data_IF_955971709029
#
_entry.id   IF_955971709029
#
_cell.length_a   1.000
_cell.length_b   1.000
_cell.length_c   1.000
_cell.angle_alpha   90.00
_cell.angle_beta   90.00
_cell.angle_gamma   90.00
#
_symmetry.space_group_name_H-M   'P 1'
#
loop_
_entity.id
_entity.type
_entity.pdbx_description
1 polymer ?
#
# COMPACT_ATOMS: atom_id res chain seq x y z
N UNK A 1 7.23 3.95 15.46
CA UNK A 1 7.83 2.95 14.68
C UNK A 1 8.61 2.02 15.36
N UNK A 2 9.10 2.32 16.07
CA UNK A 2 9.99 1.36 17.09
C UNK A 2 9.21 0.12 17.18
N UNK A 3 8.13 -0.32 17.55
CA UNK A 3 7.61 -1.48 17.68
C UNK A 3 7.60 -2.44 16.58
N UNK A 4 7.96 -1.80 15.01
CA UNK A 4 8.49 -2.59 14.30
C UNK A 4 9.31 -3.98 14.64
N UNK A 5 10.35 -3.38 15.22
CA UNK A 5 11.65 -4.27 15.68
C UNK A 5 11.65 -5.49 16.47
N UNK A 6 10.00 -5.70 17.38
CA UNK A 6 9.48 -6.55 18.13
C UNK A 6 8.70 -7.48 17.12
N UNK A 7 8.28 -7.27 15.74
CA UNK A 7 7.60 -8.52 15.01
C UNK A 7 8.57 -9.03 14.80
N UNK A 8 8.37 -10.61 14.62
CA UNK A 8 9.16 -11.93 14.44
C UNK A 8 9.29 -11.50 12.74
N UNK A 9 10.30 -11.50 11.90
CA UNK A 9 10.58 -11.78 10.92
C UNK A 9 9.76 -12.72 10.45
N UNK A 10 8.86 -12.65 9.25
CA UNK A 10 8.01 -13.36 8.33
C UNK A 10 6.52 -13.21 8.82
N UNK A 11 6.01 -11.84 9.78
CA UNK A 11 5.25 -11.18 10.58
C UNK A 11 4.94 -9.92 10.19
N UNK A 12 5.34 -9.36 9.08
CA UNK A 12 5.07 -8.36 9.07
C UNK A 12 5.29 -8.40 7.20
N UNK A 13 4.36 -7.76 6.56
CA UNK A 13 4.61 -7.51 5.16
C UNK A 13 4.54 -5.41 5.28
N UNK A 14 4.95 -4.66 4.60
CA UNK A 14 4.62 -3.50 4.11
C UNK A 14 4.26 -3.06 3.12
N UNK A 15 3.44 -2.13 2.36
CA UNK A 15 3.23 -2.22 1.05
C UNK A 15 2.77 -0.68 0.67
N UNK A 16 3.28 -0.41 -0.55
CA UNK A 16 3.35 0.74 -0.62
C UNK A 16 2.30 0.76 -1.90
N UNK A 17 1.58 1.92 -1.76
CA UNK A 17 0.35 2.08 -2.41
C UNK A 17 0.33 2.36 -4.15
N UNK A 18 1.74 2.90 -4.42
CA UNK A 18 2.01 3.05 -5.45
C UNK A 18 2.37 1.56 -6.41
N UNK A 19 3.20 0.96 -5.41
CA UNK A 19 3.62 -0.03 -6.16
C UNK A 19 2.50 -1.40 -6.42
N UNK A 20 1.41 -1.44 -4.82
CA UNK A 20 0.05 -2.24 -5.51
C UNK A 20 -0.91 -1.91 -6.63
N UNK A 21 -0.54 -1.07 -6.93
CA UNK A 21 -1.11 -0.08 -8.22
C UNK A 21 -0.80 -1.02 -9.54
N UNK A 22 0.56 -0.28 -9.52
CA UNK A 22 1.43 -0.66 -10.88
C UNK A 22 1.19 -2.63 -10.68
N UNK A 23 1.61 -3.26 -9.96
CA UNK A 23 1.84 -4.96 -9.91
C UNK A 23 0.69 -5.17 -9.09
N UNK A 24 -0.68 -5.22 -8.97
CA UNK A 24 -1.19 -5.70 -7.86
C UNK A 24 -0.97 -7.57 -7.38
N UNK A 25 -0.76 -7.85 -8.95
CA UNK A 25 -0.58 -9.32 -8.44
C UNK A 25 0.44 -9.89 -8.10
N UNK A 26 1.87 -9.52 -8.34
CA UNK A 26 2.86 -9.56 -7.69
C UNK A 26 3.40 -8.89 -6.47
N UNK A 27 2.69 -7.51 -5.80
CA UNK A 27 2.55 -7.64 -4.52
C UNK A 27 1.82 -8.37 -3.97
N UNK A 28 0.67 -9.20 -4.18
CA UNK A 28 0.06 -10.21 -3.34
C UNK A 28 0.77 -11.37 -3.42
N UNK A 29 1.99 -12.20 -4.67
CA UNK A 29 2.58 -13.06 -4.17
C UNK A 29 3.45 -12.93 -3.28
N UNK A 30 3.94 -11.29 -3.33
CA UNK A 30 5.09 -11.07 -2.30
C UNK A 30 5.03 -11.32 -1.14
N UNK A 31 3.55 -10.77 -0.67
CA UNK A 31 3.02 -10.68 0.67
C UNK A 31 2.59 -12.35 0.84
N UNK A 32 1.72 -13.08 0.27
CA UNK A 32 1.97 -14.36 0.53
C UNK A 32 3.46 -15.00 0.46
N UNK A 33 4.29 -14.82 -0.36
CA UNK A 33 5.99 -15.10 0.16
C UNK A 33 6.41 -14.59 1.64
N UNK A 34 6.65 -13.45 1.69
CA UNK A 34 6.75 -12.50 2.68
C UNK A 34 6.50 -12.72 4.02
N UNK A 35 5.07 -13.30 4.15
CA UNK A 35 4.04 -13.81 5.32
C UNK A 35 4.03 -15.48 5.29
N UNK A 36 4.74 -16.23 4.71
CA UNK A 36 4.86 -17.41 4.60
C UNK A 36 3.46 -18.53 4.10
N UNK A 37 2.60 -17.28 3.92
CA UNK A 37 1.07 -17.99 3.81
C UNK A 37 1.17 -18.89 2.60
N UNK A 38 0.02 -19.99 3.25
CA UNK A 38 0.22 -21.54 1.66
C UNK A 38 -1.37 -20.85 1.14
N UNK A 39 -1.00 -21.79 -0.24
CA UNK A 39 -2.28 -21.36 -0.94
C UNK A 39 -2.08 -20.38 -1.93
N UNK A 40 -0.73 -19.51 -2.82
CA UNK A 40 -1.05 -18.95 -3.49
C UNK A 40 -1.49 -19.26 -4.35
N UNK A 41 -0.84 -20.57 -5.42
CA UNK A 41 -1.28 -21.58 -6.52
C UNK A 41 -3.05 -21.31 -6.76
N UNK A 42 -3.02 -21.54 -5.54
CA UNK A 42 -5.39 -21.48 -5.80
C UNK A 42 -5.73 -20.25 -5.53
N UNK A 43 -5.16 -19.17 -4.70
CA UNK A 43 -5.62 -18.18 -4.82
C UNK A 43 -5.63 -17.18 -5.98
N UNK A 44 -4.43 -16.82 -6.79
CA UNK A 44 -3.88 -16.64 -7.94
C UNK A 44 -5.30 -16.42 -8.97
N UNK A 45 -5.49 -17.04 -9.75
CA UNK A 45 -6.88 -17.24 -10.71
C UNK A 45 -7.95 -16.14 -10.13
N UNK A 46 -8.00 -16.44 -8.57
CA UNK A 46 -9.31 -16.12 -8.23
C UNK A 46 -8.85 -14.12 -7.61
N UNK A 47 -7.62 -13.74 -7.43
CA UNK A 47 -7.42 -12.51 -7.74
C UNK A 47 -7.35 -12.14 -9.44
N UNK A 48 -6.46 -12.56 -9.64
CA UNK A 48 -7.13 -12.03 -11.39
C UNK A 48 -8.14 -12.03 -11.78
N UNK A 49 -9.09 -12.42 -11.51
CA UNK A 49 -10.54 -12.63 -11.74
C UNK A 49 -11.06 -11.41 -11.34
N UNK A 50 -10.82 -11.45 -9.62
CA UNK A 50 -11.21 -10.09 -9.05
C UNK A 50 -10.76 -8.51 -9.71
N UNK A 51 -9.56 -8.47 -10.17
CA UNK A 51 -8.43 -7.28 -10.60
C UNK A 51 -9.35 -7.09 -11.75
N UNK A 52 -9.63 -7.70 -13.14
CA UNK A 52 -9.59 -7.93 -14.18
C UNK A 52 -11.49 -6.83 -13.74
N UNK A 53 -12.49 -7.86 -12.72
CA UNK A 53 -13.54 -6.92 -12.58
C UNK A 53 -13.53 -5.47 -12.25
N UNK A 54 -12.06 -4.81 -12.00
CA UNK A 54 -12.29 -3.87 -11.50
C UNK A 54 -11.06 -2.59 -12.12
N UNK A 55 -10.71 -3.53 -13.20
CA UNK A 55 -10.01 -2.37 -14.11
C UNK A 55 -10.00 -1.26 -14.24
N UNK A 56 -11.54 -0.83 -13.96
CA UNK A 56 -12.44 0.41 -14.91
C UNK A 56 -12.77 1.50 -13.45
N UNK A 57 -12.35 1.02 -12.70
CA UNK A 57 -12.44 1.68 -11.17
C UNK A 57 -11.58 3.05 -11.30
N UNK A 58 -12.46 4.27 -11.21
CA UNK A 58 -11.92 6.10 -10.97
C UNK A 58 -11.38 6.34 -9.37
N UNK A 59 -9.92 6.39 -9.38
CA UNK A 59 -9.93 7.34 -8.51
C UNK A 59 -10.79 8.67 -8.23
N UNK A 60 -11.32 8.72 -6.93
CA UNK A 60 -11.68 10.10 -6.65
C UNK A 60 -10.07 11.01 -6.56
N UNK A 61 -10.78 11.93 -7.48
CA UNK A 61 -9.53 13.11 -7.05
C UNK A 61 -10.04 13.99 -6.08
N UNK A 62 -9.37 14.11 -4.77
CA UNK A 62 -9.62 15.10 -3.61
C UNK A 62 -8.73 16.30 -4.37
N UNK A 63 -9.76 17.11 -3.67
CA UNK A 63 -8.67 18.90 -4.04
C UNK A 63 -8.90 19.55 -2.54
N UNK A 64 -8.08 19.98 -1.98
CA UNK A 64 -7.66 20.10 -0.73
C UNK A 64 -7.61 21.92 -0.62
N UNK A 65 -8.21 22.49 -0.13
CA UNK A 65 -7.50 24.29 0.27
C UNK A 65 -5.54 23.99 1.09
N UNK A 66 -5.22 24.98 0.37
CA UNK A 66 -3.81 25.36 0.89
C UNK A 66 -3.83 24.76 2.48
N UNK A 67 -4.51 25.20 3.41
CA UNK A 67 -4.66 25.63 4.72
C UNK A 67 -4.41 23.63 4.95
N UNK A 68 -5.52 22.67 4.41
CA UNK A 68 -5.63 21.34 4.85
C UNK A 68 -4.23 20.91 4.65
N UNK A 69 -3.88 21.26 3.18
CA UNK A 69 -2.59 20.48 2.85
C UNK A 69 -1.57 21.02 3.91
N UNK A 70 -1.10 22.20 4.30
CA UNK A 70 -0.62 23.04 5.13
C UNK A 70 -0.93 21.66 6.78
N UNK A 71 -1.53 21.52 7.08
CA UNK A 71 -2.16 20.76 8.31
C UNK A 71 -1.85 19.72 8.25
N UNK A 72 -1.97 18.87 6.71
CA UNK A 72 -1.60 17.41 6.57
C UNK A 72 0.07 17.32 6.62
N UNK A 73 0.95 18.04 5.55
CA UNK A 73 2.33 17.82 5.57
C UNK A 73 3.09 18.30 7.20
N UNK A 74 2.23 19.24 8.10
CA UNK A 74 2.81 18.86 9.38
C UNK A 74 2.51 18.30 10.37
N UNK A 75 1.71 17.75 10.49
CA UNK A 75 1.00 16.58 11.23
C UNK A 75 1.61 15.10 10.62
N UNK A 76 1.67 14.59 9.77
CA UNK A 76 1.84 13.31 8.75
C UNK A 76 3.24 13.67 8.49
N UNK A 77 4.10 14.76 7.97
CA UNK A 77 5.04 14.61 7.20
C UNK A 77 6.45 13.45 7.91
N UNK A 78 6.09 13.59 9.19
CA UNK A 78 7.11 12.69 10.16
C UNK A 78 6.98 11.09 9.18
N UNK A 79 5.59 10.72 9.37
CA UNK A 79 5.73 9.71 8.13
C UNK A 79 5.82 9.29 7.12
N UNK A 80 5.58 10.81 5.99
CA UNK A 80 6.48 10.69 4.90
C UNK A 80 7.23 10.72 4.47
N UNK A 81 8.47 10.78 5.46
CA UNK A 81 9.78 11.09 5.53
C UNK A 81 10.49 9.80 5.91
N UNK A 82 9.50 8.92 6.95
CA UNK A 82 9.84 7.66 7.45
C UNK A 82 9.50 6.28 5.76
N UNK A 83 8.31 6.76 5.40
CA UNK A 83 8.51 5.66 3.92
C UNK A 83 8.84 6.56 2.79
N UNK A 84 9.29 7.89 2.60
CA UNK A 84 9.87 8.15 1.39
C UNK A 84 8.90 8.63 0.55
N UNK A 85 7.64 8.89 1.13
CA UNK A 85 6.42 9.50 0.41
C UNK A 85 7.08 10.94 0.21
N UNK A 86 6.64 12.12 -1.18
CA UNK A 86 6.21 13.11 -1.19
C UNK A 86 5.31 14.05 -0.30
N UNK A 87 5.72 15.16 -0.11
CA UNK A 87 4.46 15.88 0.59
C UNK A 87 3.30 16.05 0.06
N UNK A 88 2.27 15.87 0.68
CA UNK A 88 0.94 15.50 -0.26
C UNK A 88 0.57 17.23 -0.76
N UNK A 89 -0.05 17.08 -2.06
CA UNK A 89 -0.21 18.11 -3.13
C UNK A 89 -2.19 17.68 -3.62
N UNK A 90 -2.79 17.16 -2.32
CA UNK A 90 -4.05 16.96 -2.79
C UNK A 90 -4.99 17.93 -2.65
#
# INVERSE_FOLDING_TARGET
MADRSVIPSGNLAEVRFEDLEADPAGELERIYRDLSLPGWTEARPKVESYLHSINGYKKNRLSASPEVVEMVNGQLGFIQNEWGYPEADI
#
